data_IF_499640456990
#
_entry.id   IF_499640456990
#
_cell.length_a   1.000
_cell.length_b   1.000
_cell.length_c   1.000
_cell.angle_alpha   90.00
_cell.angle_beta   90.00
_cell.angle_gamma   90.00
#
_symmetry.space_group_name_H-M   'P 1'
#
loop_
_entity.id
_entity.type
_entity.pdbx_description
1 polymer ?
#
# COMPACT_ATOMS: atom_id res chain seq x y z
N UNK A 1 -12.27 -25.77 21.09
CA UNK A 1 -11.79 -24.28 21.31
C UNK A 1 -10.20 -24.38 21.13
N UNK A 2 -9.32 -25.16 20.56
CA UNK A 2 -7.90 -25.62 19.84
C UNK A 2 -8.25 -24.43 18.71
N UNK A 3 -8.93 -24.37 17.97
CA UNK A 3 -8.73 -23.61 16.62
C UNK A 3 -9.08 -21.96 16.67
N UNK A 4 -9.30 -21.79 17.59
CA UNK A 4 -9.37 -19.90 17.75
C UNK A 4 -8.09 -19.61 18.16
N UNK A 5 -7.23 -20.47 18.88
CA UNK A 5 -5.90 -20.08 19.59
C UNK A 5 -5.03 -20.31 18.48
N UNK A 6 -4.86 -21.42 17.69
CA UNK A 6 -4.32 -21.43 16.58
C UNK A 6 -4.19 -20.32 15.38
N UNK A 7 -5.72 -19.92 15.12
CA UNK A 7 -5.95 -18.82 14.08
C UNK A 7 -5.21 -17.44 14.76
N UNK A 8 -5.61 -17.41 16.11
CA UNK A 8 -4.87 -15.76 16.83
C UNK A 8 -3.03 -15.91 16.72
N UNK A 9 -2.47 -17.25 16.74
CA UNK A 9 -1.01 -17.23 16.56
C UNK A 9 -0.83 -17.33 15.22
N UNK A 10 -1.62 -17.78 14.38
CA UNK A 10 -0.90 -17.39 13.09
C UNK A 10 -0.63 -16.11 12.54
N UNK A 11 -2.33 -15.21 12.97
CA UNK A 11 -2.30 -14.09 12.66
C UNK A 11 -1.05 -13.25 13.13
N UNK A 12 -0.90 -13.78 14.51
CA UNK A 12 0.29 -12.78 14.95
C UNK A 12 1.74 -12.82 14.80
N UNK A 13 1.84 -14.02 14.11
CA UNK A 13 3.21 -14.47 13.51
C UNK A 13 3.15 -14.13 11.84
N UNK A 14 2.06 -13.86 11.42
CA UNK A 14 2.06 -13.13 10.37
C UNK A 14 2.22 -11.73 10.17
N UNK A 15 2.31 -11.24 11.47
CA UNK A 15 1.76 -9.53 11.73
C UNK A 15 3.26 -9.43 12.13
N UNK A 16 4.22 -10.37 12.39
CA UNK A 16 5.10 -10.06 13.43
C UNK A 16 6.34 -10.36 12.15
N UNK A 17 6.00 -11.54 11.34
CA UNK A 17 7.11 -11.45 10.18
C UNK A 17 6.87 -10.13 9.22
N UNK A 18 6.05 -9.51 9.32
CA UNK A 18 5.64 -8.00 8.55
C UNK A 18 6.46 -6.86 8.81
N UNK A 19 6.31 -6.72 10.48
CA UNK A 19 7.03 -5.64 11.28
C UNK A 19 8.68 -6.62 11.16
N UNK A 20 9.14 -7.70 11.47
CA UNK A 20 10.27 -8.36 11.14
C UNK A 20 10.86 -7.49 9.96
N UNK A 21 10.05 -7.80 8.39
CA UNK A 21 10.85 -7.37 7.01
C UNK A 21 10.60 -6.48 7.29
N UNK A 22 9.84 -5.28 7.97
CA UNK A 22 9.97 -3.94 7.77
C UNK A 22 11.24 -3.30 8.31
N UNK A 23 11.47 -3.74 9.68
CA UNK A 23 12.96 -3.43 10.11
C UNK A 23 13.57 -3.93 9.59
N UNK A 24 14.04 -5.02 9.54
CA UNK A 24 15.17 -5.37 8.65
C UNK A 24 15.36 -4.38 7.09
N UNK A 25 14.34 -4.31 6.67
CA UNK A 25 14.76 -4.05 5.65
C UNK A 25 14.77 -2.23 5.64
N UNK A 26 14.25 -1.37 6.23
CA UNK A 26 14.44 0.24 7.21
C UNK A 26 15.68 0.11 7.34
N UNK A 27 16.38 -0.38 8.55
CA UNK A 27 17.70 -0.62 9.06
C UNK A 27 18.82 -1.42 8.38
N UNK A 28 19.04 -1.69 6.95
CA UNK A 28 19.79 -2.02 6.61
C UNK A 28 20.46 -1.06 6.06
N UNK A 29 20.54 0.34 5.96
CA UNK A 29 20.81 1.22 5.60
C UNK A 29 21.74 2.25 6.51
N UNK A 30 21.87 1.89 7.48
CA UNK A 30 22.03 2.37 9.03
C UNK A 30 21.04 3.24 9.75
N UNK A 31 21.22 3.81 10.90
CA UNK A 31 20.22 4.02 12.37
C UNK A 31 20.14 5.79 11.81
N UNK A 32 19.88 6.29 10.97
CA UNK A 32 19.76 7.93 10.64
C UNK A 32 17.93 8.19 11.69
N UNK A 33 17.86 9.24 11.36
CA UNK A 33 16.68 9.79 12.10
C UNK A 33 16.03 9.36 10.78
N UNK A 34 15.90 9.74 9.41
CA UNK A 34 15.31 9.16 8.45
C UNK A 34 14.65 8.09 8.05
N UNK A 35 15.56 6.98 8.29
CA UNK A 35 15.37 5.55 8.46
C UNK A 35 14.79 4.76 9.64
N UNK A 36 14.46 5.43 10.53
CA UNK A 36 13.32 6.04 12.24
C UNK A 36 12.04 6.43 11.83
N UNK A 37 12.06 7.66 10.84
CA UNK A 37 10.70 8.10 10.55
C UNK A 37 10.09 7.35 9.35
N UNK A 38 10.74 6.66 9.05
CA UNK A 38 10.13 5.98 7.69
C UNK A 38 9.80 4.53 8.05
N UNK A 39 10.40 3.91 9.15
CA UNK A 39 9.95 3.10 10.11
C UNK A 39 8.52 3.38 11.09
N UNK A 40 8.46 4.61 11.04
CA UNK A 40 7.76 4.50 12.25
C UNK A 40 5.94 4.95 11.33
N UNK A 41 6.43 5.38 10.34
CA UNK A 41 5.15 5.54 9.06
C UNK A 41 4.77 4.56 8.66
N UNK A 42 5.60 3.68 8.45
CA UNK A 42 5.05 2.05 8.04
C UNK A 42 4.87 1.06 9.02
N UNK A 43 4.89 1.74 10.17
CA UNK A 43 4.39 0.81 11.67
C UNK A 43 2.77 1.44 12.28
N UNK A 44 2.77 2.54 11.54
CA UNK A 44 1.77 3.38 11.87
C UNK A 44 0.80 3.16 10.60
N UNK A 45 0.88 2.61 9.87
CA UNK A 45 -0.38 2.35 8.47
C UNK A 45 -0.70 0.79 8.57
N UNK A 46 0.70 -0.20 9.16
CA UNK A 46 0.14 -1.42 9.41
C UNK A 46 -0.76 -1.27 11.10
N UNK A 47 -0.56 -0.23 11.36
CA UNK A 47 -1.49 0.16 12.84
C UNK A 47 -2.82 0.15 12.38
N UNK A 48 -3.17 1.22 11.27
CA UNK A 48 -4.50 1.28 10.96
C UNK A 48 -5.15 0.59 10.02
N UNK A 49 -4.34 -0.73 9.26
CA UNK A 49 -4.92 -1.52 8.71
C UNK A 49 -5.43 -2.40 9.63
N UNK A 50 -4.68 -2.51 10.71
CA UNK A 50 -4.91 -3.31 12.10
C UNK A 50 -6.11 -3.25 12.48
N UNK A 51 -5.90 -1.98 12.50
CA UNK A 51 -7.55 -1.58 13.71
C UNK A 51 -8.86 -1.26 12.39
N UNK A 52 -8.86 -1.68 11.20
CA UNK A 52 -9.74 -1.84 10.42
C UNK A 52 -10.18 -2.94 10.07
N UNK A 53 -9.10 -3.97 10.19
CA UNK A 53 -9.04 -5.63 10.29
C UNK A 53 -10.21 -5.86 12.15
N UNK A 54 -9.83 -5.02 12.80
CA UNK A 54 -10.25 -5.66 14.22
C UNK A 54 -11.57 -5.19 14.08
N UNK A 55 -11.40 -4.22 14.09
CA UNK A 55 -12.76 -3.48 14.06
C UNK A 55 -14.51 -4.39 13.32
N UNK A 56 -13.72 -5.05 12.13
CA UNK A 56 -14.73 -6.11 11.60
C UNK A 56 -14.34 -7.74 11.73
N UNK A 57 -14.36 -7.77 13.15
CA UNK A 57 -13.47 -9.19 13.33
C UNK A 57 -12.75 -10.13 12.76
N UNK A 58 -11.53 -9.26 11.98
CA UNK A 58 -10.51 -9.89 11.22
C UNK A 58 -11.13 -11.10 9.97
N UNK A 59 -12.67 -10.45 9.42
CA UNK A 59 -13.24 -11.16 8.64
C UNK A 59 -13.03 -10.52 6.97
N UNK A 60 -11.95 -9.61 7.05
CA UNK A 60 -11.27 -9.11 6.04
C UNK A 60 -11.91 -7.24 5.94
N UNK A 61 -12.09 -6.30 4.70
CA UNK A 61 -12.64 -5.47 4.38
C UNK A 61 -12.83 -4.82 2.94
N UNK A 62 -13.74 -4.64 2.23
CA UNK A 62 -13.88 -3.97 1.41
C UNK A 62 -12.74 -2.90 0.81
N UNK A 63 -12.45 -3.37 -0.28
CA UNK A 63 -11.15 -2.17 -1.05
C UNK A 63 -11.64 -1.20 -0.96
N UNK A 64 -12.33 -0.67 -1.61
CA UNK A 64 -12.83 0.57 -1.41
C UNK A 64 -12.90 1.37 0.12
N UNK A 65 -13.26 0.83 1.39
CA UNK A 65 -12.74 1.34 2.69
C UNK A 65 -11.63 1.27 2.74
N UNK A 66 -10.30 0.16 2.28
CA UNK A 66 -9.08 0.28 2.49
C UNK A 66 -8.35 1.27 1.73
N UNK A 67 -8.76 1.22 0.54
CA UNK A 67 -7.88 2.68 -0.21
C UNK A 67 -8.35 3.99 0.62
N UNK A 68 -9.72 4.14 1.10
CA UNK A 68 -10.22 5.46 1.52
C UNK A 68 -9.21 5.91 2.28
N UNK A 69 -9.50 4.50 3.87
CA UNK A 69 -8.75 4.37 5.25
C UNK A 69 -7.19 4.79 4.65
N UNK A 70 -6.66 4.46 4.16
CA UNK A 70 -5.35 4.41 3.78
C UNK A 70 -4.66 5.73 3.14
N UNK A 71 -5.53 6.14 2.72
CA UNK A 71 -4.90 7.65 1.69
C UNK A 71 -5.69 8.97 2.26
N UNK A 72 -6.97 8.66 3.32
CA UNK A 72 -7.32 10.07 4.03
C UNK A 72 -6.07 10.97 4.65
N UNK A 73 -5.44 10.53 5.12
CA UNK A 73 -4.28 11.62 5.97
C UNK A 73 -3.73 12.41 4.33
N UNK A 74 -3.53 11.64 3.35
CA UNK A 74 -3.11 12.59 2.07
C UNK A 74 -4.22 13.18 1.81
N UNK A 75 -4.81 12.90 1.81
CA UNK A 75 -6.50 13.73 0.79
C UNK A 75 -6.64 15.07 2.09
N UNK A 76 -7.33 14.72 3.34
CA UNK A 76 -6.87 15.59 4.20
C UNK A 76 -5.96 16.98 4.07
N UNK A 77 -4.64 16.52 3.93
CA UNK A 77 -3.41 17.10 3.44
C UNK A 77 -3.58 18.39 1.98
N UNK A 78 -4.02 17.39 1.56
CA UNK A 78 -4.22 17.94 -0.45
C UNK A 78 -6.04 17.33 -0.52
N UNK A 79 -7.27 18.73 -0.62
CA UNK A 79 -8.19 18.34 -0.60
C UNK A 79 -8.43 18.90 -2.48
N UNK A 80 -9.39 17.81 -2.83
CA UNK A 80 -9.97 17.49 -4.28
C UNK A 80 -8.87 16.70 -4.93
N UNK A 81 -7.69 16.42 -4.40
CA UNK A 81 -6.34 15.81 -5.15
C UNK A 81 -6.10 14.39 -5.54
N UNK A 82 -6.78 13.72 -4.23
CA UNK A 82 -6.89 12.23 -4.75
C UNK A 82 -8.50 12.28 -4.93
N UNK A 83 -8.20 11.39 -5.98
CA UNK A 83 -9.76 10.44 -6.52
C UNK A 83 -9.71 9.02 -6.29
N UNK A 84 -10.44 8.18 -6.38
CA UNK A 84 -10.97 7.00 -5.98
C UNK A 84 -11.85 6.28 -6.63
N UNK A 85 -12.35 5.60 -7.19
CA UNK A 85 -13.54 4.93 -7.69
C UNK A 85 -13.03 3.18 -8.12
N UNK A 86 -13.84 2.21 -7.95
CA UNK A 86 -13.95 0.97 -8.05
C UNK A 86 -15.39 0.01 -7.56
N UNK A 87 -15.29 -1.16 -8.28
CA UNK A 87 -16.23 -2.00 -7.84
C UNK A 87 -16.12 -2.36 -6.46
N UNK A 88 -17.44 -2.73 -5.37
CA UNK A 88 -17.31 -3.50 -4.15
C UNK A 88 -16.23 -4.91 -4.91
N UNK A 89 -15.45 -5.26 -3.82
CA UNK A 89 -14.31 -6.13 -3.77
C UNK A 89 -14.38 -6.64 -2.39
N UNK A 90 -14.42 -7.91 -1.60
CA UNK A 90 -14.39 -8.28 -0.08
C UNK A 90 -12.97 -8.45 -0.35
N UNK A 91 -12.03 -8.41 0.34
CA UNK A 91 -10.62 -8.99 0.47
C UNK A 91 -10.37 -9.61 1.74
N UNK A 92 -9.25 -10.57 1.80
CA UNK A 92 -8.54 -10.86 2.89
C UNK A 92 -8.03 -10.40 4.18
N UNK A 93 -7.73 -10.78 5.09
CA UNK A 93 -6.85 -9.77 5.88
C UNK A 93 -5.49 -9.21 5.38
N UNK A 94 -4.63 -10.70 4.84
CA UNK A 94 -3.33 -10.52 4.58
C UNK A 94 -3.36 -9.64 3.01
N UNK A 95 -4.22 -9.58 1.95
CA UNK A 95 -4.92 -8.36 1.15
C UNK A 95 -5.05 -7.27 1.59
N UNK A 96 -5.21 -6.74 2.32
CA UNK A 96 -5.85 -5.63 3.46
C UNK A 96 -4.21 -4.84 4.15
N UNK A 97 -3.84 -6.14 4.70
CA UNK A 97 -2.56 -5.70 4.94
C UNK A 97 -1.26 -4.98 3.82
N UNK A 98 -1.30 -6.29 2.85
CA UNK A 98 -0.92 -5.48 1.87
C UNK A 98 -0.87 -4.13 0.83
N UNK A 99 -2.36 -4.13 0.24
CA UNK A 99 -2.89 -2.66 -0.31
C UNK A 99 -2.66 -1.78 0.47
N UNK A 100 -2.61 -1.81 1.99
CA UNK A 100 -2.79 -0.99 2.97
C UNK A 100 -0.61 -0.04 2.69
N UNK A 101 -0.39 -0.86 2.89
CA UNK A 101 1.32 -0.65 2.65
C UNK A 101 1.20 -0.15 1.65
N UNK A 102 1.45 -0.85 0.28
CA UNK A 102 1.58 -0.74 -0.86
C UNK A 102 0.75 0.55 -1.18
N UNK A 103 -0.28 1.24 -0.88
CA UNK A 103 -1.00 2.32 -0.92
C UNK A 103 0.26 3.38 -0.24
N UNK A 104 0.43 3.36 1.14
CA UNK A 104 0.77 4.25 1.84
C UNK A 104 2.23 4.68 0.92
N UNK A 105 3.23 3.57 0.13
CA UNK A 105 4.21 4.12 -0.25
C UNK A 105 3.95 4.71 -1.26
N UNK A 106 3.01 4.51 -1.81
CA UNK A 106 2.66 5.03 -3.40
C UNK A 106 2.32 6.92 -2.86
N UNK A 107 1.38 6.65 -1.64
CA UNK A 107 0.98 8.12 -1.49
C UNK A 107 2.29 8.70 -0.58
N UNK A 108 3.00 8.06 0.06
CA UNK A 108 4.14 8.90 0.24
C UNK A 108 5.47 9.28 -0.14
N UNK A 109 5.43 8.52 -1.20
CA UNK A 109 6.31 8.97 -2.95
C UNK A 109 5.34 10.11 -3.57
N UNK A 110 4.12 10.35 -3.49
CA UNK A 110 3.67 11.30 -4.40
C UNK A 110 3.83 12.40 -3.52
N UNK A 111 3.40 12.51 -2.31
CA UNK A 111 3.74 13.60 -1.28
C UNK A 111 5.12 14.11 -1.36
N UNK A 112 6.11 13.37 -1.37
CA UNK A 112 7.24 13.31 -1.22
C UNK A 112 8.26 13.92 -2.60
N UNK A 113 7.92 13.45 -4.32
CA UNK A 113 8.65 14.14 -4.83
C UNK A 113 7.72 13.99 -6.42
N UNK A 114 6.33 13.08 -5.90
CA UNK A 114 5.65 12.89 -7.00
C UNK A 114 4.22 14.31 -6.79
N UNK A 115 3.26 14.16 -7.75
CA UNK A 115 2.54 14.60 -8.21
C UNK A 115 1.73 15.40 -6.77
N UNK A 116 1.26 14.80 -5.89
CA UNK A 116 1.40 15.49 -4.40
C UNK A 116 1.84 16.63 -3.52
N UNK A 117 3.69 16.19 -4.50
CA UNK A 117 4.33 17.52 -4.08
C UNK A 117 4.22 18.92 -4.27
N UNK A 118 3.23 19.45 -5.26
CA UNK A 118 3.33 20.35 -6.10
C UNK A 118 1.37 20.63 -6.07
N UNK A 119 1.36 21.91 -6.21
CA UNK A 119 -0.71 22.18 -5.63
C UNK A 119 -1.33 21.63 -6.91
N UNK A 120 -0.77 21.29 -8.21
CA UNK A 120 -1.47 20.97 -9.22
C UNK A 120 -1.44 19.85 -9.63
N UNK A 121 -0.67 18.80 -8.99
CA UNK A 121 -0.55 17.18 -9.33
C UNK A 121 -1.71 16.57 -8.31
N UNK A 122 -2.16 15.50 -9.44
CA UNK A 122 -3.82 14.70 -8.52
C UNK A 122 -3.50 12.85 -8.68
N UNK A 123 -3.56 12.76 -7.60
CA UNK A 123 -3.36 11.20 -7.70
C UNK A 123 -4.63 10.49 -8.09
N UNK A 124 -4.71 9.38 -8.71
CA UNK A 124 -6.43 8.64 -9.34
C UNK A 124 -6.05 7.47 -8.99
N UNK A 125 -6.64 6.96 -8.41
CA UNK A 125 -7.05 5.00 -7.55
C UNK A 125 -8.15 4.63 -8.57
N UNK A 126 -8.05 3.47 -9.58
CA UNK A 126 -8.99 3.12 -10.19
C UNK A 126 -8.75 1.34 -9.49
N UNK A 127 -9.94 0.53 -9.64
CA UNK A 127 -9.83 -0.87 -9.71
C UNK A 127 -11.01 -1.40 -10.55
N UNK A 128 -11.11 -2.66 -10.94
CA UNK A 128 -12.03 -3.44 -11.40
C UNK A 128 -11.75 -5.04 -11.13
N UNK A 129 -13.08 -5.91 -10.54
CA UNK A 129 -12.62 -7.03 -10.46
C UNK A 129 -12.69 -7.89 -11.74
N UNK A 130 -11.88 -8.77 -12.28
CA UNK A 130 -11.64 -9.25 -13.49
C UNK A 130 -12.13 -10.96 -13.37
N UNK A 131 -12.52 -11.64 -14.65
CA UNK A 131 -12.63 -13.13 -14.10
C UNK A 131 -11.67 -13.77 -13.36
N UNK A 132 -12.02 -14.80 -13.09
CA UNK A 132 -11.25 -15.83 -12.19
C UNK A 132 -10.75 -14.88 -10.90
N UNK A 133 -11.37 -14.04 -10.73
CA UNK A 133 -11.20 -13.56 -9.22
C UNK A 133 -9.72 -12.70 -8.73
N UNK A 134 -9.82 -11.68 -9.62
CA UNK A 134 -8.22 -11.45 -10.06
C UNK A 134 -9.10 -9.69 -9.69
N UNK A 135 -8.47 -8.67 -8.96
CA UNK A 135 -8.53 -7.73 -8.84
C UNK A 135 -7.06 -7.00 -9.98
N UNK A 136 -7.75 -6.01 -10.45
CA UNK A 136 -6.64 -4.79 -11.24
C UNK A 136 -6.98 -3.97 -10.99
N UNK A 137 -5.81 -3.46 -9.98
CA UNK A 137 -5.45 -1.87 -9.34
C UNK A 137 -4.96 -1.22 -10.30
N UNK A 138 -4.93 0.20 -10.54
CA UNK A 138 -4.75 1.29 -11.43
C UNK A 138 -4.55 2.54 -10.37
N UNK A 139 -2.98 2.93 -9.87
CA UNK A 139 -2.43 4.05 -9.44
C UNK A 139 -1.97 5.02 -10.73
N UNK A 140 -2.36 6.27 -10.60
CA UNK A 140 -1.87 7.33 -11.59
C UNK A 140 -1.96 8.62 -11.00
N UNK A 141 -0.41 8.92 -11.16
CA UNK A 141 0.04 10.94 -11.12
C UNK A 141 -0.15 10.91 -12.31
N UNK A 142 -0.41 12.79 -11.73
CA UNK A 142 -0.65 13.73 -12.97
C UNK A 142 -0.12 15.00 -12.25
N UNK A 143 0.07 15.87 -13.24
CA UNK A 143 0.04 17.41 -13.39
C UNK A 143 1.54 17.44 -11.66
N UNK A 144 2.26 16.42 -11.98
CA UNK A 144 3.16 16.83 -10.65
C UNK A 144 4.71 17.34 -11.57
N UNK A 145 5.86 17.28 -10.81
CA UNK A 145 7.13 17.27 -11.40
C UNK A 145 7.53 16.23 -12.33
N UNK A 146 8.55 16.56 -13.45
CA UNK A 146 8.73 15.08 -14.13
C UNK A 146 9.22 14.25 -13.40
N UNK A 147 9.23 13.00 -13.43
CA UNK A 147 9.37 11.63 -12.86
C UNK A 147 10.66 10.95 -13.52
N UNK A 148 11.45 10.75 -13.21
CA UNK A 148 12.72 10.01 -13.95
C UNK A 148 12.63 8.46 -12.88
N UNK A 149 13.22 7.28 -13.47
CA UNK A 149 13.58 6.18 -12.97
C UNK A 149 14.62 6.31 -11.64
N UNK A 150 14.15 5.82 -10.40
CA UNK A 150 15.48 6.10 -9.37
C UNK A 150 16.66 5.78 -9.73
N UNK A 151 17.98 6.20 -9.45
CA UNK A 151 18.94 5.44 -9.54
C UNK A 151 19.67 4.59 -8.23
N UNK A 152 18.18 4.52 -7.85
CA UNK A 152 18.41 3.64 -6.73
C UNK A 152 17.32 2.63 -5.94
N UNK A 153 17.28 1.55 -5.99
CA UNK A 153 15.94 0.73 -5.81
C UNK A 153 15.85 0.96 -4.30
N UNK A 154 14.82 1.97 -4.14
CA UNK A 154 13.94 2.06 -2.68
C UNK A 154 13.51 1.03 -2.26
N UNK A 155 13.15 0.86 -0.50
CA UNK A 155 11.95 0.05 0.04
C UNK A 155 10.84 -0.43 -0.56
N UNK A 156 10.23 0.80 -1.01
CA UNK A 156 8.97 1.32 -2.03
C UNK A 156 8.67 0.49 -2.93
N UNK A 157 9.76 0.51 -3.43
CA UNK A 157 10.05 -0.20 -5.17
C UNK A 157 10.09 -2.02 -4.75
N UNK A 158 10.93 -2.19 -3.70
CA UNK A 158 11.06 -3.27 -4.18
C UNK A 158 10.32 -4.20 -2.88
N UNK A 159 9.43 -3.30 -2.12
CA UNK A 159 8.23 -4.05 -1.48
C UNK A 159 6.82 -3.59 -2.38
N UNK A 160 6.50 -3.24 -3.73
CA UNK A 160 5.84 -3.08 -4.49
C UNK A 160 5.97 -4.23 -5.51
N UNK A 161 7.13 -4.07 -6.30
CA UNK A 161 7.61 -4.96 -7.34
C UNK A 161 7.92 -6.80 -6.45
N UNK A 162 8.30 -6.79 -5.44
CA UNK A 162 8.83 -7.98 -5.01
C UNK A 162 8.08 -8.43 -4.16
N UNK A 163 7.74 -7.41 -2.61
CA UNK A 163 7.25 -7.96 -1.40
C UNK A 163 5.53 -8.54 -1.58
N UNK A 164 4.92 -7.40 -2.38
CA UNK A 164 3.37 -7.83 -2.60
C UNK A 164 3.37 -8.97 -3.95
N UNK A 165 4.37 -9.20 -4.82
CA UNK A 165 3.86 -10.18 -5.65
C UNK A 165 4.50 -11.41 -4.86
N UNK A 166 4.96 -11.55 -4.06
CA UNK A 166 5.65 -12.84 -3.55
C UNK A 166 5.04 -12.99 -2.49
N UNK A 167 3.63 -12.02 -1.89
CA UNK A 167 2.90 -12.48 -0.89
C UNK A 167 1.73 -12.68 -1.35
N UNK A 168 0.66 -11.84 -2.44
CA UNK A 168 -0.24 -11.94 -2.75
C UNK A 168 -0.25 -12.88 -4.54
N UNK A 169 1.12 -13.74 -4.68
CA UNK A 169 0.72 -14.43 -6.14
C UNK A 169 0.25 -13.59 -6.56
N UNK A 170 0.12 -12.32 -7.08
CA UNK A 170 0.13 -11.50 -8.29
C UNK A 170 0.89 -11.11 -8.78
N UNK A 171 0.96 -9.78 -9.43
CA UNK A 171 2.12 -8.60 -10.22
C UNK A 171 1.58 -7.36 -9.83
N UNK A 172 3.16 -6.62 -9.53
CA UNK A 172 2.76 -5.23 -9.41
C UNK A 172 4.21 -4.76 -10.69
N UNK A 173 3.50 -3.56 -11.53
CA UNK A 173 4.28 -2.93 -12.00
C UNK A 173 4.28 -1.61 -11.95
N UNK A 174 5.61 -1.19 -12.03
CA UNK A 174 6.08 0.69 -11.89
C UNK A 174 6.46 1.02 -12.93
N UNK A 175 5.69 2.19 -13.50
CA UNK A 175 6.36 2.70 -14.44
C UNK A 175 6.70 4.17 -13.94
N UNK A 176 7.52 4.92 -14.70
CA UNK A 176 8.05 6.12 -14.78
C UNK A 176 7.98 6.98 -15.83
N UNK A 177 6.47 7.98 -15.97
CA UNK A 177 6.53 8.59 -17.04
C UNK A 177 6.90 10.05 -17.03
N UNK A 178 7.16 11.03 -17.87
CA UNK A 178 7.55 11.91 -17.81
C UNK A 178 6.53 12.87 -17.35
N UNK A 179 4.81 12.17 -17.29
CA UNK A 179 3.53 12.76 -16.96
C UNK A 179 3.37 12.43 -15.37
N UNK A 180 4.16 11.57 -14.77
CA UNK A 180 3.84 10.97 -13.85
C UNK A 180 4.31 9.60 -13.74
N UNK A 181 4.13 8.91 -12.34
CA UNK A 181 4.39 7.82 -11.95
C UNK A 181 2.94 6.87 -12.06
N UNK A 182 2.95 5.79 -12.70
CA UNK A 182 1.92 4.97 -12.87
C UNK A 182 2.04 3.26 -12.08
N UNK A 183 1.56 2.63 -11.31
CA UNK A 183 1.50 1.55 -10.98
C UNK A 183 0.21 0.91 -11.16
N UNK A 184 0.52 -0.43 -11.98
CA UNK A 184 -0.48 -1.67 -12.05
C UNK A 184 -0.35 -2.81 -10.64
N UNK A 185 -1.04 -3.06 -10.51
CA UNK A 185 -1.20 -4.22 -9.20
C UNK A 185 -1.85 -5.23 -9.63
N UNK A 186 -1.99 -6.14 -10.02
CA UNK A 186 -3.25 -7.75 -10.36
C UNK A 186 -2.53 -8.61 -9.18
N UNK A 187 -4.06 -9.25 -8.60
CA UNK A 187 -4.12 -9.63 -7.46
C UNK A 187 -5.20 -10.79 -6.79
N UNK A 188 -5.18 -11.27 -6.97
CA UNK A 188 -6.45 -12.41 -6.10
C UNK A 188 -6.84 -11.77 -4.53
N UNK A 189 -7.77 -11.15 -4.88
CA UNK A 189 -8.78 -10.05 -3.24
C UNK A 189 -8.36 -11.71 -1.90
N UNK A 190 -8.55 -13.10 -1.99
CA UNK A 190 -8.80 -13.81 -0.65
C UNK A 190 -7.40 -14.72 -0.94
#
# INVERSE_FOLDING_TARGET
>A
MSCWIDEINHRVKNTLATVQSLASQTFRSGTDAASRNKFDARLSSLGRAHDALSAKKWEGADIGEVVAATLEPFASASPHRIAFDGASVPMSSRAVVMLSLVLHELATNAAKYGALSVPVGRVAVSWTLEPHDTVKLNWRESGGPPVGKPDRVGFGSTLIEKGFTAQMGGSATLRYEPDGLTCALEFPPH
#
